data_IF_563432082040
#
_entry.id   IF_563432082040
#
_cell.length_a   1.000
_cell.length_b   1.000
_cell.length_c   1.000
_cell.angle_alpha   90.00
_cell.angle_beta   90.00
_cell.angle_gamma   90.00
#
_symmetry.space_group_name_H-M   'P 1'
#
loop_
_entity.id
_entity.type
_entity.pdbx_description
1 polymer ?
#
# COMPACT_ATOMS: atom_id res chain seq x y z
N UNK A 1 -20.29 -14.64 18.12
CA UNK A 1 -21.73 -14.40 17.31
C UNK A 1 -20.66 -13.41 16.38
N UNK A 2 -20.47 -14.04 15.12
CA UNK A 2 -20.26 -12.91 13.96
C UNK A 2 -21.40 -11.61 13.56
N UNK A 3 -20.99 -10.39 13.77
CA UNK A 3 -21.94 -9.14 13.73
C UNK A 3 -22.53 -9.76 11.74
N UNK A 4 -23.76 -9.33 11.68
CA UNK A 4 -24.54 -9.48 10.66
C UNK A 4 -23.28 -8.60 9.13
N UNK A 5 -23.49 -9.38 8.38
CA UNK A 5 -23.00 -8.39 6.75
C UNK A 5 -23.84 -7.56 6.75
N UNK A 6 -23.46 -6.29 6.26
CA UNK A 6 -24.22 -5.30 5.67
C UNK A 6 -24.08 -4.83 4.35
N UNK A 7 -24.62 -4.25 3.34
CA UNK A 7 -24.36 -3.75 2.15
C UNK A 7 -23.09 -3.05 2.56
N UNK A 8 -23.05 -1.85 3.13
CA UNK A 8 -21.86 -0.58 3.61
C UNK A 8 -20.01 -1.59 3.86
N UNK A 9 -20.93 -2.27 4.40
CA UNK A 9 -19.81 -3.38 4.72
C UNK A 9 -19.01 -4.11 3.33
N UNK A 10 -19.67 -4.33 2.53
CA UNK A 10 -19.10 -4.88 1.23
C UNK A 10 -19.17 -4.14 0.47
N UNK A 11 -19.58 -3.26 -0.04
CA UNK A 11 -19.12 -1.59 -0.25
C UNK A 11 -17.69 -1.19 -0.03
N UNK A 12 -17.76 -1.45 1.40
CA UNK A 12 -16.09 -0.50 1.86
C UNK A 12 -15.51 -1.78 1.47
N UNK A 13 -15.51 -3.44 1.17
CA UNK A 13 -14.70 -4.03 1.17
C UNK A 13 -14.03 -3.96 -0.45
N UNK A 14 -15.28 -3.78 -1.57
CA UNK A 14 -14.77 -3.45 -2.73
C UNK A 14 -13.97 -2.03 -3.12
N UNK A 15 -14.12 -1.32 -2.24
CA UNK A 15 -13.58 0.07 -1.99
C UNK A 15 -12.09 -0.02 -2.19
N UNK A 16 -12.20 -0.94 -1.07
CA UNK A 16 -10.51 -0.97 -0.34
C UNK A 16 -9.90 -2.05 -1.67
N UNK A 17 -10.49 -2.50 -2.54
CA UNK A 17 -9.68 -3.05 -3.77
C UNK A 17 -8.80 -2.34 -4.37
N UNK A 18 -9.82 -1.33 -4.43
CA UNK A 18 -9.22 -0.13 -5.17
C UNK A 18 -8.26 0.44 -4.90
N UNK A 19 -8.38 1.00 -3.65
CA UNK A 19 -7.41 1.10 -2.52
C UNK A 19 -6.14 0.78 -2.50
N UNK A 20 -6.17 -0.81 -2.77
CA UNK A 20 -5.47 -1.57 -3.05
C UNK A 20 -4.11 -1.69 -4.34
N UNK A 21 -5.01 -1.09 -5.05
CA UNK A 21 -4.31 -1.13 -6.36
C UNK A 21 -3.49 0.35 -6.68
N UNK A 22 -4.32 1.18 -5.87
CA UNK A 22 -3.41 2.58 -6.04
C UNK A 22 -2.54 2.71 -4.62
N UNK A 23 -2.49 2.31 -3.61
CA UNK A 23 -1.43 1.70 -2.85
C UNK A 23 -0.47 0.96 -3.31
N UNK A 24 -0.74 0.16 -4.11
CA UNK A 24 0.86 -0.45 -5.31
C UNK A 24 1.38 -0.21 -5.78
N UNK A 25 0.49 1.03 -6.45
CA UNK A 25 1.10 2.31 -7.61
C UNK A 25 2.10 3.33 -6.89
N UNK A 26 1.33 3.41 -5.61
CA UNK A 26 2.78 4.52 -4.86
C UNK A 26 3.56 3.78 -4.40
N UNK A 27 3.56 2.58 -4.25
CA UNK A 27 4.97 1.48 -3.40
C UNK A 27 5.24 1.20 -4.26
N UNK A 28 5.70 0.99 -5.40
CA UNK A 28 6.05 0.58 -6.51
C UNK A 28 6.92 2.14 -7.50
N UNK A 29 6.57 3.04 -7.13
CA UNK A 29 6.78 4.47 -7.73
C UNK A 29 8.26 5.02 -6.36
N UNK A 30 8.21 4.10 -5.61
CA UNK A 30 10.35 3.97 -5.35
C UNK A 30 11.17 2.85 -6.22
N UNK A 31 12.31 3.57 -6.72
CA UNK A 31 12.52 2.47 -7.60
C UNK A 31 13.16 1.42 -6.59
N UNK A 32 13.61 1.53 -5.47
CA UNK A 32 14.55 0.09 -4.59
C UNK A 32 13.15 -0.82 -4.60
N UNK A 33 12.18 -0.60 -4.48
CA UNK A 33 11.03 -1.41 -3.56
C UNK A 33 10.58 -2.00 -4.67
N UNK A 34 10.17 -1.48 -6.28
CA UNK A 34 9.85 -2.06 -7.50
C UNK A 34 10.39 -2.94 -8.02
N UNK A 35 12.50 -2.71 -7.66
CA UNK A 35 13.43 -3.76 -8.11
C UNK A 35 13.34 -4.95 -6.92
N UNK A 36 13.18 -4.49 -5.82
CA UNK A 36 12.60 -5.70 -4.94
C UNK A 36 11.63 -7.02 -5.54
N UNK A 37 10.66 -6.16 -5.96
CA UNK A 37 9.47 -6.73 -6.71
C UNK A 37 9.66 -7.39 -7.54
N UNK A 38 9.82 -6.29 -8.63
CA UNK A 38 10.64 -7.13 -9.95
C UNK A 38 11.25 -8.38 -9.76
N UNK A 39 11.99 -8.36 -9.05
CA UNK A 39 13.28 -9.30 -9.11
C UNK A 39 12.44 -10.98 -7.82
N UNK A 40 11.64 -10.63 -7.30
CA UNK A 40 11.33 -11.50 -5.93
C UNK A 40 9.52 -11.87 -5.78
N UNK A 41 9.02 -10.94 -6.16
CA UNK A 41 7.47 -11.01 -6.62
C UNK A 41 6.22 -11.96 -7.75
N UNK A 42 5.87 -12.49 -7.27
CA UNK A 42 4.71 -13.30 -8.37
C UNK A 42 3.61 -12.36 -8.68
N UNK A 43 4.03 -10.97 -8.26
CA UNK A 43 3.11 -9.65 -8.91
C UNK A 43 2.01 -10.42 -10.11
N UNK A 44 2.90 -10.72 -11.35
CA UNK A 44 2.38 -11.03 -12.75
C UNK A 44 2.14 -12.31 -12.72
N UNK A 45 2.59 -13.07 -12.53
CA UNK A 45 1.80 -14.85 -12.36
C UNK A 45 0.75 -15.05 -11.67
N UNK A 46 0.77 -14.33 -10.43
CA UNK A 46 -0.36 -14.84 -9.72
C UNK A 46 -0.65 -13.72 -8.24
N UNK A 47 -1.57 -12.87 -9.08
CA UNK A 47 -1.79 -11.79 -8.38
C UNK A 47 -3.11 -11.67 -7.39
N UNK A 48 -3.49 -13.10 -7.19
CA UNK A 48 -4.23 -13.02 -6.50
C UNK A 48 -3.77 -13.73 -5.08
N UNK A 49 -2.94 -14.47 -5.21
CA UNK A 49 -2.13 -14.72 -3.94
C UNK A 49 -1.19 -13.72 -3.23
N UNK A 50 -1.01 -12.77 -4.56
CA UNK A 50 -0.30 -11.47 -4.10
C UNK A 50 -0.99 -10.29 -3.10
N UNK A 51 -2.33 -10.56 -4.14
CA UNK A 51 -3.24 -9.69 -3.49
C UNK A 51 -4.05 -9.80 -1.68
N UNK A 52 -3.99 -11.38 -2.13
CA UNK A 52 -4.66 -12.13 -0.82
C UNK A 52 -2.99 -11.90 0.83
N UNK A 53 -2.26 -11.77 0.67
CA UNK A 53 -1.04 -11.65 1.42
C UNK A 53 -0.77 -10.28 1.90
N UNK A 54 -0.67 -9.56 0.93
CA UNK A 54 -0.95 -8.10 0.85
C UNK A 54 -2.23 -7.51 2.03
N UNK A 55 -3.66 -7.89 1.73
CA UNK A 55 -4.65 -7.80 2.12
C UNK A 55 -4.77 -8.46 3.73
N UNK A 56 -4.35 -9.54 4.32
CA UNK A 56 -3.71 -10.69 5.25
C UNK A 56 -2.71 -9.90 6.16
N UNK A 57 -1.82 -9.03 5.65
CA UNK A 57 -1.18 -8.36 6.42
C UNK A 57 -1.75 -6.77 6.93
N UNK A 58 -2.83 -5.99 5.75
CA UNK A 58 -3.19 -4.52 6.36
C UNK A 58 -4.12 -4.71 6.91
N UNK A 59 -4.84 -6.28 7.22
CA UNK A 59 -6.24 -5.97 8.06
C UNK A 59 -5.63 -6.88 9.10
N UNK A 60 -4.56 -7.92 9.39
CA UNK A 60 -3.93 -8.27 10.81
C UNK A 60 -3.33 -7.60 11.57
N UNK A 61 -2.70 -6.43 11.33
CA UNK A 61 -1.62 -5.49 11.98
C UNK A 61 -2.72 -4.48 12.77
N UNK A 62 -4.19 -4.30 12.15
CA UNK A 62 -4.81 -3.47 12.81
C UNK A 62 -5.68 -3.59 14.05
N UNK A 63 -6.12 -5.20 13.23
CA UNK A 63 -6.72 -5.86 14.31
C UNK A 63 -6.25 -6.42 16.04
N UNK A 64 -6.01 -7.35 16.69
CA UNK A 64 -5.36 -7.67 17.77
C UNK A 64 -4.09 -7.96 17.82
N UNK A 65 -3.10 -7.33 19.11
CA UNK A 65 -1.66 -7.97 18.98
C UNK A 65 -1.64 -9.29 18.73
N UNK A 66 -2.36 -10.20 18.88
CA UNK A 66 -1.73 -11.65 18.94
C UNK A 66 -1.44 -11.94 16.91
N UNK A 67 -3.05 -11.20 16.01
CA UNK A 67 -2.77 -11.25 14.61
C UNK A 67 -2.00 -9.96 14.23
N UNK A 68 -1.46 -9.43 15.16
CA UNK A 68 -0.52 -8.16 14.65
C UNK A 68 0.93 -9.14 14.23
N UNK A 69 1.26 -9.91 15.47
CA UNK A 69 2.08 -10.23 15.62
C UNK A 69 2.54 -11.55 14.92
N UNK A 70 1.66 -12.32 14.84
CA UNK A 70 1.21 -13.46 13.47
C UNK A 70 1.87 -13.15 12.05
N UNK A 71 0.76 -11.55 11.86
CA UNK A 71 1.00 -11.67 10.19
C UNK A 71 2.69 -10.80 9.54
N UNK A 72 3.13 -10.08 11.02
CA UNK A 72 4.52 -9.37 11.63
C UNK A 72 5.58 -10.91 11.41
N UNK A 73 5.39 -11.79 11.91
CA UNK A 73 6.24 -12.58 11.96
C UNK A 73 6.76 -13.70 10.37
N UNK A 74 5.16 -13.68 9.84
CA UNK A 74 4.81 -13.93 8.43
C UNK A 74 5.61 -13.23 7.45
N UNK A 75 5.23 -12.12 7.34
CA UNK A 75 5.95 -11.13 6.58
C UNK A 75 7.27 -10.96 6.88
N UNK A 76 7.99 -10.97 7.76
CA UNK A 76 9.49 -10.83 8.05
C UNK A 76 10.44 -12.12 7.56
N UNK A 77 9.59 -13.08 7.27
CA UNK A 77 10.01 -14.72 6.95
C UNK A 77 9.94 -14.56 5.46
N UNK A 78 9.11 -13.99 4.73
CA UNK A 78 9.06 -13.93 3.17
C UNK A 78 9.82 -12.67 2.66
N UNK A 79 10.07 -11.47 3.85
CA UNK A 79 11.15 -10.50 3.37
C UNK A 79 12.68 -11.06 3.56
N UNK A 80 12.59 -11.74 4.41
CA UNK A 80 14.48 -12.15 4.58
C UNK A 80 15.37 -12.62 3.38
N UNK A 81 14.51 -12.95 2.10
CA UNK A 81 14.93 -13.45 0.90
C UNK A 81 15.52 -12.45 0.05
N UNK A 82 14.77 -10.93 0.07
CA UNK A 82 14.08 -10.12 -0.52
C UNK A 82 15.43 -8.59 -0.70
N UNK A 83 16.05 -9.19 -1.13
CA UNK A 83 17.79 -8.28 -1.33
C UNK A 83 18.48 -8.49 -2.44
N UNK A 84 18.90 -7.59 -2.82
CA UNK A 84 19.82 -7.09 -4.08
C UNK A 84 21.01 -6.11 -3.51
N UNK A 85 22.16 -6.19 -4.79
CA UNK A 85 22.81 -4.81 -4.44
C UNK A 85 22.27 -3.30 -4.14
N UNK A 86 21.16 -3.07 -4.37
CA UNK A 86 20.56 -1.84 -4.59
C UNK A 86 19.46 -1.56 -3.49
N UNK A 87 18.85 -3.03 -3.61
CA UNK A 87 17.59 -2.52 -2.45
C UNK A 87 17.41 -4.10 -1.17
N UNK A 88 16.63 -3.45 -0.21
CA UNK A 88 16.26 -4.93 0.69
C UNK A 88 15.03 -4.44 1.37
N UNK A 89 14.40 -5.26 1.71
CA UNK A 89 12.83 -5.41 2.00
C UNK A 89 12.58 -5.43 3.63
N UNK A 90 13.91 -5.32 4.17
CA UNK A 90 14.09 -5.39 5.74
C UNK A 90 14.87 -4.07 5.99
N UNK A 91 14.79 -2.93 4.92
CA UNK A 91 15.04 -1.44 4.92
C UNK A 91 14.11 -0.87 5.59
N UNK A 92 14.10 0.00 6.93
CA UNK A 92 13.33 0.91 7.65
C UNK A 92 12.97 1.71 6.14
N UNK A 93 13.49 2.38 5.88
CA UNK A 93 13.39 3.75 5.54
C UNK A 93 12.34 3.22 4.13
N UNK A 94 12.61 1.68 3.47
CA UNK A 94 11.63 1.65 2.26
C UNK A 94 10.21 1.17 2.99
N UNK A 95 10.39 0.65 4.01
CA UNK A 95 8.92 -0.04 5.06
C UNK A 95 8.67 1.05 5.01
N UNK A 96 9.07 2.46 5.47
CA UNK A 96 8.37 3.58 5.66
C UNK A 96 7.75 3.87 5.03
N UNK A 97 8.47 4.29 3.90
CA UNK A 97 7.61 4.64 2.46
C UNK A 97 6.62 4.15 2.18
N UNK A 98 6.76 2.54 2.19
CA UNK A 98 5.59 1.16 1.82
C UNK A 98 4.32 1.76 2.84
N UNK A 99 4.32 2.19 4.42
CA UNK A 99 3.58 1.92 5.39
C UNK A 99 2.74 3.73 4.94
N UNK A 100 3.44 4.57 4.70
CA UNK A 100 3.01 5.37 3.72
C UNK A 100 2.41 5.72 2.98
N UNK A 101 2.38 5.04 1.91
CA UNK A 101 1.36 4.72 0.98
C UNK A 101 0.16 3.92 1.47
N UNK A 102 0.45 2.99 1.95
CA UNK A 102 -1.02 2.55 2.65
C UNK A 102 -1.67 3.61 3.29
N UNK A 103 -1.60 4.83 4.36
CA UNK A 103 -2.31 5.69 5.27
C UNK A 103 -2.50 6.99 3.68
N UNK A 104 -1.74 7.20 3.04
CA UNK A 104 -2.11 7.92 1.58
C UNK A 104 -3.66 7.13 0.81
N UNK A 105 -3.42 6.00 0.56
CA UNK A 105 -4.43 5.70 -0.20
C UNK A 105 -6.16 5.59 0.75
N UNK A 106 -5.59 5.30 2.06
CA UNK A 106 -6.61 4.92 3.21
C UNK A 106 -7.41 6.63 3.40
N UNK A 107 -6.11 7.45 3.21
CA UNK A 107 -7.27 8.82 3.77
C UNK A 107 -7.71 8.76 1.84
N UNK A 108 -7.18 9.04 0.67
CA UNK A 108 -8.17 9.37 -0.74
C UNK A 108 -9.44 8.57 -0.70
N UNK A 109 -9.21 7.53 0.00
CA UNK A 109 -10.68 6.72 -0.46
C UNK A 109 -11.22 6.82 0.35
N UNK A 110 -11.18 7.28 1.52
CA UNK A 110 -11.99 7.78 2.90
C UNK A 110 -12.76 9.38 2.41
N UNK A 111 -12.02 9.99 2.25
CA UNK A 111 -11.87 11.82 1.16
C UNK A 111 -12.63 11.27 0.05
N UNK A 112 -12.72 10.85 -0.85
CA UNK A 112 -13.30 10.10 -1.89
C UNK A 112 -14.95 9.92 -2.16
N UNK A 113 -14.97 8.71 -1.29
CA UNK A 113 -16.12 8.15 -1.50
C UNK A 113 -17.04 8.13 -0.12
N UNK A 114 -16.50 8.44 1.32
CA UNK A 114 -16.91 8.70 2.73
C UNK A 114 -17.40 9.70 3.09
N UNK A 115 -16.37 10.80 2.29
CA UNK A 115 -16.68 12.09 2.89
C UNK A 115 -15.43 12.49 3.58
N UNK A 116 -15.27 13.96 3.47
CA UNK A 116 -14.01 14.70 4.63
C UNK A 116 -13.99 13.79 5.91
N UNK A 117 -12.66 13.53 6.43
CA UNK A 117 -12.54 13.72 7.98
C UNK A 117 -12.65 15.30 8.48
N UNK A 118 -12.71 15.56 9.66
CA UNK A 118 -12.27 16.12 10.63
C UNK A 118 -11.21 15.86 11.08
N UNK A 119 -10.24 16.72 11.65
CA UNK A 119 -8.89 16.78 12.10
C UNK A 119 -8.78 15.96 13.09
N UNK A 120 -9.89 15.76 14.04
CA UNK A 120 -9.71 14.80 14.97
C UNK A 120 -9.52 13.20 14.34
N UNK A 121 -10.42 12.67 13.15
CA UNK A 121 -10.57 11.57 13.33
C UNK A 121 -9.30 11.52 11.90
N UNK A 122 -8.68 12.61 11.35
CA UNK A 122 -7.09 12.24 10.60
C UNK A 122 -6.32 11.78 11.50
N UNK A 123 -6.06 12.59 12.80
CA UNK A 123 -5.09 12.11 13.95
C UNK A 123 -5.17 10.77 14.51
N UNK A 124 -6.96 10.16 14.38
CA UNK A 124 -6.78 8.44 14.71
C UNK A 124 -5.92 7.82 14.08
N UNK A 125 -6.59 8.17 12.72
CA UNK A 125 -6.48 7.28 11.22
C UNK A 125 -4.73 7.60 11.02
N UNK A 126 -3.72 8.77 11.44
CA UNK A 126 -2.42 8.57 10.95
C UNK A 126 -1.78 7.78 12.36
N UNK A 127 -2.11 7.68 13.87
CA UNK A 127 -2.41 6.64 14.66
C UNK A 127 -1.82 5.48 14.16
N UNK A 128 -3.54 5.48 13.48
CA UNK A 128 -3.31 3.71 13.67
C UNK A 128 -2.31 3.25 12.56
N UNK A 129 -2.57 4.52 11.62
CA UNK A 129 -0.98 4.37 10.51
C UNK A 129 0.04 3.99 10.82
N UNK A 130 0.57 4.53 11.75
CA UNK A 130 2.01 4.42 12.89
C UNK A 130 2.13 2.39 12.51
N UNK A 131 1.32 1.63 12.64
CA UNK A 131 1.09 0.10 12.94
C UNK A 131 1.74 -0.44 11.55
N UNK A 132 1.05 -0.21 10.50
CA UNK A 132 2.39 -0.64 8.76
C UNK A 132 3.25 -0.63 9.33
N UNK A 133 3.96 0.59 9.95
CA UNK A 133 5.41 0.01 9.34
C UNK A 133 6.13 -0.39 10.97
N UNK A 134 5.51 0.07 12.11
CA UNK A 134 6.67 -0.41 13.27
C UNK A 134 6.41 -1.63 13.62
N UNK A 135 5.16 -2.57 13.20
CA UNK A 135 4.91 -3.97 13.48
C UNK A 135 5.71 -4.41 12.61
N UNK A 136 6.58 -4.45 11.80
CA UNK A 136 8.02 -4.69 11.04
C UNK A 136 9.60 -4.11 11.27
N UNK A 137 9.96 -3.21 10.72
CA UNK A 137 11.29 -2.94 10.96
C UNK A 137 11.76 -1.36 11.24
N UNK A 138 10.65 -0.76 10.91
CA UNK A 138 10.48 0.95 11.14
C UNK A 138 10.33 0.84 12.20
N UNK A 139 11.68 1.21 13.21
CA UNK A 139 11.18 2.32 14.37
C UNK A 139 10.59 2.99 14.74
N UNK A 140 9.71 3.92 15.53
CA UNK A 140 8.74 4.34 16.01
C UNK A 140 9.03 6.19 16.00
N UNK A 141 10.04 6.14 16.04
CA UNK A 141 11.37 7.46 16.30
C UNK A 141 10.98 7.73 14.53
N UNK A 142 11.49 7.01 13.75
CA UNK A 142 11.34 7.53 12.27
C UNK A 142 10.19 7.53 11.79
N UNK A 143 8.93 6.87 12.03
CA UNK A 143 7.35 7.83 11.92
C UNK A 143 7.53 9.17 11.83
N UNK A 144 6.57 9.93 10.77
CA UNK A 144 6.64 11.25 11.38
C UNK A 144 5.70 11.57 12.34
N UNK A 145 6.68 12.87 13.41
CA UNK A 145 5.80 12.99 14.52
C UNK A 145 4.33 13.55 14.45
N UNK A 146 3.71 14.13 13.43
CA UNK A 146 2.37 14.66 13.52
C UNK A 146 2.51 14.76 12.23
N UNK A 147 0.72 14.56 11.91
CA UNK A 147 0.25 14.91 10.45
C UNK A 147 0.93 16.03 9.45
N UNK A 148 1.43 17.05 10.03
CA UNK A 148 2.23 17.87 9.26
C UNK A 148 3.43 17.58 8.95
N UNK A 149 4.54 16.84 10.03
CA UNK A 149 5.38 16.11 9.25
C UNK A 149 5.43 15.08 8.68
N UNK A 150 4.45 14.39 8.62
CA UNK A 150 4.43 13.48 7.91
C UNK A 150 4.18 13.88 6.23
N UNK A 151 3.16 15.26 6.20
CA UNK A 151 3.53 15.77 4.54
C UNK A 151 4.59 16.61 4.55
N UNK A 152 5.57 16.71 5.49
CA UNK A 152 6.88 17.43 4.81
C UNK A 152 8.08 16.35 4.56
N UNK A 153 7.84 14.94 5.07
CA UNK A 153 7.92 14.10 4.56
C UNK A 153 7.49 13.32 3.17
N UNK A 154 6.43 13.29 2.72
CA UNK A 154 5.53 12.44 1.55
C UNK A 154 5.89 13.77 0.66
N UNK A 155 5.92 14.52 0.55
CA UNK A 155 6.25 15.92 -0.65
C UNK A 155 7.59 15.88 -0.63
N UNK A 156 8.78 15.76 0.33
CA UNK A 156 10.08 15.08 0.06
C UNK A 156 10.17 13.98 -1.09
N UNK A 157 9.84 12.93 -0.40
CA UNK A 157 9.73 11.61 -1.04
C UNK A 157 8.94 11.67 -2.48
N UNK A 158 7.91 12.04 -2.75
CA UNK A 158 7.11 12.52 -3.91
C UNK A 158 7.87 12.86 -5.12
N UNK A 159 8.88 13.97 -4.86
CA UNK A 159 9.67 14.73 -5.64
C UNK A 159 10.85 14.27 -6.00
N UNK A 160 11.43 13.41 -5.49
CA UNK A 160 12.83 12.30 -5.53
C UNK A 160 12.35 10.79 -6.47
N UNK A 161 11.21 10.82 -6.86
CA UNK A 161 10.81 10.04 -7.76
C UNK A 161 11.81 9.63 -8.78
N UNK A 162 12.26 8.37 -9.30
CA UNK A 162 12.94 8.07 -10.36
C UNK A 162 12.14 7.04 -11.14
N UNK A 163 11.88 7.42 -12.41
CA UNK A 163 11.17 6.15 -13.02
C UNK A 163 12.39 5.33 -14.07
N UNK A 164 12.62 4.17 -13.13
CA UNK A 164 13.48 2.88 -13.58
C UNK A 164 12.43 2.04 -14.44
N UNK A 165 13.05 1.31 -15.24
CA UNK A 165 12.62 0.29 -15.68
C UNK A 165 11.89 -1.11 -14.91
N UNK A 166 12.16 -1.00 -14.01
CA UNK A 166 11.61 -2.06 -12.93
C UNK A 166 10.63 -1.44 -12.30
N UNK A 167 9.91 0.01 -12.13
CA UNK A 167 9.07 0.83 -11.45
C UNK A 167 8.18 0.75 -12.71
N UNK A 168 8.08 0.97 -14.12
CA UNK A 168 7.44 0.67 -14.91
C UNK A 168 6.90 -0.98 -15.15
N UNK A 169 8.00 -1.65 -15.30
CA UNK A 169 7.43 -2.78 -15.02
C UNK A 169 5.95 -3.03 -14.16
N UNK A 170 6.85 -3.40 -13.10
CA UNK A 170 5.58 -3.48 -12.05
C UNK A 170 4.28 -2.76 -11.96
N UNK A 171 4.67 -1.11 -12.21
CA UNK A 171 3.29 -0.57 -12.30
C UNK A 171 2.16 -1.03 -13.37
N UNK A 172 3.26 -1.40 -14.46
CA UNK A 172 2.20 -1.83 -15.64
C UNK A 172 1.28 -3.10 -14.75
N UNK A 173 1.64 -4.10 -14.53
CA UNK A 173 1.53 -5.01 -13.91
C UNK A 173 0.49 -5.10 -12.66
N UNK A 174 0.62 -3.88 -11.81
CA UNK A 174 -0.29 -3.95 -11.34
C UNK A 174 -1.57 -3.18 -11.73
N UNK A 175 -1.50 -2.02 -12.83
CA UNK A 175 -2.73 -1.50 -13.31
C UNK A 175 -2.97 -2.27 -14.44
N UNK A 176 -2.60 -3.49 -14.84
CA UNK A 176 -3.03 -4.32 -15.85
C UNK A 176 -2.86 -5.69 -15.42
N UNK A 177 -3.47 -6.38 -14.70
CA UNK A 177 -3.04 -8.07 -13.84
C UNK A 177 -3.34 -9.05 -14.90
N UNK A 178 -2.40 -9.68 -15.81
CA UNK A 178 -3.49 -10.96 -16.29
C UNK A 178 -3.53 -12.38 -15.04
N UNK A 179 -3.86 -12.68 -15.69
CA UNK A 179 -4.19 -13.89 -15.10
C UNK A 179 -5.38 -13.73 -14.05
N UNK A 180 -5.90 -12.87 -13.74
CA UNK A 180 -7.26 -12.84 -12.81
C UNK A 180 -8.79 -13.64 -13.13
N UNK A 181 -9.12 -13.84 -11.99
CA UNK A 181 -10.42 -14.71 -12.33
C UNK A 181 -11.69 -13.42 -13.20
N UNK A 182 -12.41 -14.45 -14.14
CA UNK A 182 -13.38 -13.51 -15.04
C UNK A 182 -14.45 -12.61 -14.09
N UNK A 183 -14.74 -13.33 -13.38
CA UNK A 183 -15.51 -12.03 -12.23
C UNK A 183 -15.15 -10.96 -11.88
N UNK A 184 -13.52 -10.34 -11.53
CA UNK A 184 -12.87 -9.45 -11.50
C UNK A 184 -12.69 -8.86 -12.78
N UNK A 185 -12.98 -9.16 -14.20
CA UNK A 185 -12.18 -8.37 -15.34
C UNK A 185 -12.57 -7.22 -15.35
N UNK A 186 -13.85 -6.30 -14.74
CA UNK A 186 -14.35 -5.44 -14.56
C UNK A 186 -14.04 -3.99 -13.61
N UNK A 187 -13.14 -4.66 -12.40
CA UNK A 187 -12.82 -4.53 -11.44
C UNK A 187 -11.58 -3.21 -12.01
N UNK A 188 -10.32 -4.08 -12.29
CA UNK A 188 -9.12 -3.08 -13.01
C UNK A 188 -9.34 -1.62 -14.31
N UNK A 189 -9.97 -2.23 -14.52
CA UNK A 189 -11.11 -0.12 -15.36
C UNK A 189 -11.35 0.36 -14.66
N UNK A 190 -11.69 0.10 -13.54
CA UNK A 190 -12.58 1.30 -12.43
C UNK A 190 -11.28 1.80 -11.63
N UNK A 191 -10.50 0.96 -10.83
CA UNK A 191 -9.38 1.04 -10.52
C UNK A 191 -8.71 1.81 -11.07
N UNK A 192 -8.39 1.61 -12.46
CA UNK A 192 -7.37 2.62 -12.87
C UNK A 192 -7.89 4.05 -12.86
N UNK A 193 -9.21 4.35 -13.28
CA UNK A 193 -9.72 5.53 -13.46
C UNK A 193 -9.30 6.64 -11.88
N UNK A 194 -9.62 5.73 -10.84
CA UNK A 194 -9.36 6.05 -9.79
C UNK A 194 -8.33 6.56 -9.38
N UNK A 195 -7.01 5.64 -9.44
CA UNK A 195 -5.73 5.47 -9.37
C UNK A 195 -5.13 6.85 -10.49
N UNK A 196 -5.54 6.85 -11.41
CA UNK A 196 -4.78 8.08 -12.64
C UNK A 196 -5.04 8.95 -11.55
N UNK A 197 -6.39 9.47 -11.16
CA UNK A 197 -6.62 10.82 -10.77
C UNK A 197 -6.38 10.87 -9.24
N UNK A 198 -5.78 9.92 -8.69
CA UNK A 198 -5.41 10.45 -7.28
C UNK A 198 -3.82 10.32 -7.63
N UNK A 199 -3.21 10.09 -8.50
CA UNK A 199 -1.83 9.96 -8.41
C UNK A 199 -1.29 10.88 -8.47
N UNK A 200 -0.20 11.69 -7.19
CA UNK A 200 0.68 12.64 -7.08
C UNK A 200 1.19 13.30 -8.74
N UNK A 201 0.95 14.85 -9.43
CA UNK A 201 1.46 14.84 -10.71
C UNK A 201 2.50 14.67 -10.88
N UNK A 202 3.90 14.79 -10.10
CA UNK A 202 4.88 14.09 -9.93
C UNK A 202 4.81 12.88 -10.47
N UNK A 203 4.42 11.94 -9.86
CA UNK A 203 4.04 10.46 -10.35
C UNK A 203 2.90 9.97 -11.51
N UNK A 204 2.51 10.69 -12.11
CA UNK A 204 1.33 10.88 -12.59
C UNK A 204 1.98 11.11 -14.49
N UNK A 205 2.89 11.98 -14.68
CA UNK A 205 3.60 12.35 -15.66
C UNK A 205 4.97 11.23 -16.07
N UNK A 206 4.86 10.16 -15.47
CA UNK A 206 5.93 9.62 -15.63
C UNK A 206 5.49 7.98 -15.85
N UNK A 207 4.31 8.01 -15.99
CA UNK A 207 3.54 7.37 -16.10
C UNK A 207 2.75 7.25 -17.74
#
# INVERSE_FOLDING_TARGET
MEKPISCQKILGEIVSLISLQYANVLVNSHPQVAQGVHNHSYFRSDPMTRVYYTLLYVYGVIETPEERDYVSKMVNKAHRGVRGRNYNAMDPKQQLWVASCFFVASLNVQETFFGLLDDQSKEILYKDATRFGTSLQVPLEMWPENVNKFWEYWNHEIHHFEVTSAVLHVTQDVLYPHNIPLWLLFVPPIARIFTIHWLPKACRASF
#
